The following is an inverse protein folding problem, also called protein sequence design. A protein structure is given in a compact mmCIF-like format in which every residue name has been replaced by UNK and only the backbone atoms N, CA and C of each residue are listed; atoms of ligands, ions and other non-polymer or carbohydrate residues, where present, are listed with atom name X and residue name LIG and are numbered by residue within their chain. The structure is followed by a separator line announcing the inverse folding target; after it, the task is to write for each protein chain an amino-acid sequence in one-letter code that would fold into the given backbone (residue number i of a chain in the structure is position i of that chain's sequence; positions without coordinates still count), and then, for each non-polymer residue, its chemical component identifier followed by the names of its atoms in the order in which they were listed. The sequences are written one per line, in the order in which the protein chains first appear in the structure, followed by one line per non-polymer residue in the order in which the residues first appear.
data_IF_568119125204
#
_entry.id   IF_568119125204
#
_cell.length_a   1.000
_cell.length_b   1.000
_cell.length_c   1.000
_cell.angle_alpha   90.00
_cell.angle_beta   90.00
_cell.angle_gamma   90.00
#
_symmetry.space_group_name_H-M   'P 1'
#
loop_
_entity.id
_entity.type
_entity.pdbx_description
1 polymer ?
#
# COMPACT_ATOMS: atom_id res chain seq x y z
N UNK A 1 -8.63 7.73 -15.46
CA UNK A 1 -8.89 8.11 -13.86
C UNK A 1 -9.27 6.71 -13.22
N UNK A 2 -7.53 6.52 -12.89
CA UNK A 2 -7.92 5.53 -11.85
C UNK A 2 -8.62 5.61 -10.58
N UNK A 3 -9.24 4.87 -10.10
CA UNK A 3 -10.63 5.30 -8.90
C UNK A 3 -10.14 6.15 -7.66
N UNK A 4 -9.20 5.21 -6.84
CA UNK A 4 -8.50 5.55 -6.09
C UNK A 4 -7.00 5.34 -5.43
N UNK A 5 -6.15 5.99 -6.08
CA UNK A 5 -4.45 6.07 -6.30
C UNK A 5 -4.58 6.95 -4.67
N UNK A 6 -4.33 6.81 -3.47
CA UNK A 6 -4.57 7.68 -2.24
C UNK A 6 -2.65 7.71 -2.20
N UNK A 7 -2.03 9.05 -1.84
CA UNK A 7 -0.74 9.54 -1.42
C UNK A 7 -0.61 8.75 0.06
N UNK A 8 0.58 7.85 0.25
CA UNK A 8 0.49 7.77 1.81
C UNK A 8 1.58 9.04 2.30
N UNK A 9 0.95 9.15 3.28
CA UNK A 9 1.90 9.90 3.83
C UNK A 9 2.95 9.38 4.93
N UNK A 10 4.25 9.92 5.17
CA UNK A 10 5.22 9.49 6.21
C UNK A 10 4.52 8.80 7.12
N UNK A 11 3.50 9.35 7.84
CA UNK A 11 3.11 8.80 9.12
C UNK A 11 2.03 7.47 8.94
N UNK A 12 1.83 7.57 7.84
CA UNK A 12 1.61 5.53 7.74
C UNK A 12 2.43 4.95 7.05
N UNK A 13 3.51 5.34 6.57
CA UNK A 13 5.02 4.73 6.21
C UNK A 13 5.49 4.33 7.32
N UNK A 14 5.72 4.97 8.61
CA UNK A 14 6.59 4.71 9.83
C UNK A 14 6.39 3.03 10.29
N UNK A 15 5.03 2.34 9.92
CA UNK A 15 5.04 0.72 9.96
C UNK A 15 5.56 -0.02 9.32
N UNK A 16 6.49 0.65 8.17
CA UNK A 16 7.19 -0.59 7.53
C UNK A 16 8.73 -0.34 7.95
N UNK A 17 8.77 -0.07 9.05
CA UNK A 17 10.33 -0.37 9.94
C UNK A 17 11.36 -0.67 9.33
N UNK A 18 10.86 -1.86 8.40
CA UNK A 18 12.07 -2.48 7.87
C UNK A 18 12.37 -2.42 6.14
N UNK A 19 11.01 -1.97 5.48
CA UNK A 19 10.99 -1.56 3.95
C UNK A 19 11.47 -1.06 3.12
N UNK A 20 11.98 -0.93 2.07
CA UNK A 20 12.85 -0.60 1.23
C UNK A 20 12.50 0.41 0.69
N UNK A 21 10.85 1.31 0.92
CA UNK A 21 10.08 2.22 0.72
C UNK A 21 10.63 3.48 1.52
N UNK A 22 11.86 3.85 1.77
CA UNK A 22 12.66 4.93 1.69
C UNK A 22 13.36 5.89 1.25
N UNK A 23 13.28 5.81 -0.08
CA UNK A 23 14.16 6.22 -1.28
C UNK A 23 13.79 7.76 -0.87
N UNK A 24 14.81 8.38 -0.71
CA UNK A 24 14.59 10.33 -0.43
C UNK A 24 13.51 11.00 -1.34
N UNK A 25 12.73 11.76 -1.06
CA UNK A 25 12.21 12.44 -2.00
C UNK A 25 11.64 11.88 -2.58
N UNK A 26 10.80 10.24 -2.52
CA UNK A 26 9.97 9.78 -3.51
C UNK A 26 8.52 10.18 -2.57
N UNK A 27 7.48 10.15 -3.98
CA UNK A 27 6.39 10.04 -3.29
C UNK A 27 5.59 8.33 -3.54
N UNK A 28 4.79 7.97 -2.55
CA UNK A 28 4.48 6.59 -2.73
C UNK A 28 2.64 6.61 -2.77
N UNK A 29 2.14 5.62 -3.51
CA UNK A 29 1.08 5.20 -3.81
C UNK A 29 0.68 4.04 -3.41
N UNK A 30 -0.69 3.91 -2.55
CA UNK A 30 -1.27 2.79 -2.66
C UNK A 30 -2.53 2.11 -3.47
N UNK A 31 -2.73 1.15 -3.73
CA UNK A 31 -3.61 0.84 -4.44
C UNK A 31 -4.03 -0.50 -3.81
N UNK A 32 -5.34 -0.64 -4.02
CA UNK A 32 -6.15 -2.17 -3.27
C UNK A 32 -5.67 -3.12 -3.87
N UNK A 33 -5.36 -4.22 -3.33
CA UNK A 33 -5.48 -5.76 -4.19
C UNK A 33 -6.53 -6.35 -3.84
N UNK A 34 -7.29 -7.10 -4.50
CA UNK A 34 -8.20 -8.05 -3.78
C UNK A 34 -7.76 -9.36 -4.54
N UNK A 35 -8.71 -10.32 -3.89
CA UNK A 35 -8.48 -11.79 -3.89
C UNK A 35 -9.45 -11.91 -5.09
N UNK A 36 -8.43 -12.68 -5.69
CA UNK A 36 -8.94 -13.76 -7.12
C UNK A 36 -8.34 -12.84 -8.29
N UNK A 37 -7.61 -12.05 -8.05
CA UNK A 37 -6.35 -10.95 -8.93
C UNK A 37 -7.10 -10.15 -9.98
N UNK A 38 -8.24 -9.90 -9.84
CA UNK A 38 -9.68 -8.45 -10.07
C UNK A 38 -8.72 -7.28 -10.12
N UNK A 39 -8.47 -6.11 -11.04
CA UNK A 39 -8.22 -4.50 -10.84
C UNK A 39 -9.45 -4.35 -9.87
N UNK A 40 -9.31 -3.46 -8.95
CA UNK A 40 -10.15 -2.63 -8.38
C UNK A 40 -11.04 -1.83 -9.03
N UNK A 41 -11.97 -1.93 -9.06
CA UNK A 41 -12.89 -0.80 -9.76
C UNK A 41 -14.04 -0.23 -9.16
N UNK A 42 -13.79 0.46 -7.57
CA UNK A 42 -14.48 0.83 -6.71
C UNK A 42 -15.66 -0.10 -5.85
N UNK A 43 -16.09 0.42 -4.37
CA UNK A 43 -16.68 -0.39 -3.70
C UNK A 43 -15.24 -0.52 -2.47
N UNK A 44 -15.59 -1.66 -1.72
CA UNK A 44 -15.07 -1.48 -1.34
C UNK A 44 -13.27 -2.15 -1.24
N UNK A 45 -12.15 -1.38 -0.59
CA UNK A 45 -11.00 -1.80 -0.80
C UNK A 45 -10.65 -3.02 -0.02
N UNK A 46 -11.55 -3.28 0.58
CA UNK A 46 -10.57 -4.63 1.65
C UNK A 46 -9.19 -4.34 2.40
N UNK A 47 -8.96 -4.85 3.22
CA UNK A 47 -7.46 -4.51 3.88
C UNK A 47 -6.49 -4.51 3.17
N UNK A 48 -6.07 -4.75 1.99
CA UNK A 48 -5.04 -5.32 1.20
C UNK A 48 -4.07 -4.17 0.20
N UNK A 49 -3.32 -3.86 0.06
CA UNK A 49 -2.24 -2.46 -0.25
C UNK A 49 -1.22 -3.15 -1.23
N UNK A 50 -1.32 -3.27 -2.61
CA UNK A 50 -0.05 -2.87 -3.04
C UNK A 50 0.93 -1.00 -3.05
N UNK A 51 2.34 -1.01 -2.82
CA UNK A 51 2.77 0.25 -2.83
C UNK A 51 4.01 0.32 -3.57
N UNK A 52 3.27 1.63 -4.50
CA UNK A 52 4.41 1.53 -5.46
C UNK A 52 5.05 3.25 -5.65
N UNK A 53 5.72 3.72 -6.19
CA UNK A 53 5.94 5.21 -6.75
C UNK A 53 5.35 5.70 -8.09
N UNK A 54 5.85 6.58 -8.17
CA UNK A 54 5.01 7.26 -9.54
C UNK A 54 5.36 6.74 -10.89
N UNK A 55 6.47 6.33 -11.25
CA UNK A 55 7.24 5.47 -11.80
C UNK A 55 6.97 3.86 -11.78
N UNK A 56 5.74 3.42 -10.99
CA UNK A 56 5.39 2.08 -11.06
C UNK A 56 6.53 1.33 -10.76
N UNK A 57 7.23 1.88 -9.86
CA UNK A 57 8.16 0.81 -9.02
C UNK A 57 7.87 0.47 -8.00
N UNK A 58 8.01 -0.92 -7.87
CA UNK A 58 7.28 -1.82 -6.50
C UNK A 58 7.62 -1.12 -5.54
N UNK A 59 7.46 -1.82 -4.17
CA UNK A 59 7.79 -1.11 -2.95
C UNK A 59 7.84 -2.45 -2.28
N UNK A 60 6.51 -2.89 -1.73
CA UNK A 60 6.02 -3.71 -0.71
C UNK A 60 4.15 -3.84 -0.69
N UNK A 61 3.68 -4.46 -0.22
CA UNK A 61 2.49 -5.09 -0.13
C UNK A 61 1.91 -5.08 1.76
N UNK A 62 1.12 -4.61 1.58
CA UNK A 62 1.25 -3.71 3.05
C UNK A 62 -0.73 -4.48 3.27
N UNK A 63 -0.89 -4.65 4.88
CA UNK A 63 -2.39 -5.31 4.82
C UNK A 63 -2.74 -4.20 6.80
N UNK A 64 -4.27 -4.17 6.46
CA UNK A 64 -5.19 -3.83 7.53
C UNK A 64 -4.75 -4.73 8.72
N UNK A 65 -4.92 -6.07 7.83
CA UNK A 65 -5.08 -7.44 8.42
C UNK A 65 -3.88 -7.79 10.14
N UNK A 66 -4.80 -7.69 11.16
CA UNK A 66 -3.59 -8.09 12.75
C UNK A 66 -3.42 -6.97 12.73
N UNK A 67 -3.07 -5.21 12.04
CA UNK A 67 -2.83 -4.15 12.13
C UNK A 67 -3.89 -3.78 13.14
N UNK A 68 -3.52 -2.47 14.21
CA UNK A 68 -4.33 -1.96 15.20
C UNK A 68 -4.48 -0.61 14.49
N UNK A 69 -6.24 -0.38 14.71
CA UNK A 69 -7.24 0.92 13.86
C UNK A 69 -6.98 1.08 12.39
N UNK A 70 -6.13 2.43 11.31
CA UNK A 70 -6.10 2.32 10.80
C UNK A 70 -4.25 2.21 10.06
N UNK A 71 -3.81 1.30 10.40
CA UNK A 71 -2.37 0.97 10.88
C UNK A 71 -2.72 0.07 9.54
N UNK A 72 -0.95 -0.74 8.95
CA UNK A 72 -0.20 -1.47 7.77
C UNK A 72 0.46 -1.87 8.74
N UNK A 73 0.57 -3.55 8.89
CA UNK A 73 1.60 -4.62 8.48
C UNK A 73 1.72 -5.04 7.37
N UNK A 74 3.57 -5.14 7.43
CA UNK A 74 4.07 -5.55 5.49
C UNK A 74 3.62 -7.24 5.67
N UNK A 75 3.27 -7.56 4.38
CA UNK A 75 2.98 -9.26 4.28
C UNK A 75 4.48 -9.50 4.47
N UNK A 76 3.83 -11.16 4.71
CA UNK A 76 4.87 -11.84 5.23
C UNK A 76 5.65 -12.55 3.61
N UNK A 77 6.30 -12.66 3.26
CA UNK A 77 7.17 -13.01 1.93
C UNK A 77 6.30 -12.31 0.24
N UNK A 78 6.49 -11.28 0.92
CA UNK A 78 6.29 -10.36 -0.31
C UNK A 78 7.89 -9.78 -0.91
#
# INVERSE_FOLDING_TARGET
MIPLVKTLTLISITIMRTSTCTVPGSTWYEYPILKGGTAYSGGDPGADRIVFNPSGTYCAVITHTGASDDDFLACKGD
#
